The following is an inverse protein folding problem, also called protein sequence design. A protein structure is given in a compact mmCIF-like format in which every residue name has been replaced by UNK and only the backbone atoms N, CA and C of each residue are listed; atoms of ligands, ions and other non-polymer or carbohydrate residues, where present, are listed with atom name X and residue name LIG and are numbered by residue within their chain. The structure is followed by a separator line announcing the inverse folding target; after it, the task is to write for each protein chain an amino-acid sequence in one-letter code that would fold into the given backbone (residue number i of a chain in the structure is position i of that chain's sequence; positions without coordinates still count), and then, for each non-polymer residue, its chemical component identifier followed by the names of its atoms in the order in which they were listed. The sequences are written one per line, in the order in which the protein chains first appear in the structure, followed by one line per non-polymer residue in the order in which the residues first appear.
data_IF_021371123437
#
_entry.id   IF_021371123437
#
_cell.length_a   1.000
_cell.length_b   1.000
_cell.length_c   1.000
_cell.angle_alpha   90.00
_cell.angle_beta   90.00
_cell.angle_gamma   90.00
#
_symmetry.space_group_name_H-M   'P 1'
#
loop_
_entity.id
_entity.type
_entity.pdbx_description
1 polymer ?
#
# COMPACT_ATOMS: atom_id res chain seq x y z
N UNK A 1 24.79 12.91 5.09
CA UNK A 1 24.66 11.36 3.71
C UNK A 1 23.39 11.45 3.30
N UNK A 2 22.94 12.65 2.80
CA UNK A 2 21.91 13.20 1.66
C UNK A 2 22.27 12.84 0.02
N UNK A 3 23.37 12.53 -0.74
CA UNK A 3 23.71 12.63 -1.74
C UNK A 3 23.94 11.60 -2.67
N UNK A 4 22.93 10.28 -1.66
CA UNK A 4 22.87 9.14 -1.91
C UNK A 4 20.99 8.75 -2.39
N UNK A 5 19.99 9.86 -2.42
CA UNK A 5 18.61 9.26 -2.46
C UNK A 5 18.48 9.60 -3.18
N UNK A 6 17.45 8.74 -3.86
CA UNK A 6 16.25 9.11 -5.18
C UNK A 6 15.72 9.92 -4.98
N UNK A 7 15.54 10.84 -6.23
CA UNK A 7 14.30 12.12 -5.66
C UNK A 7 12.91 12.42 -6.78
N UNK A 8 11.96 12.98 -6.44
CA UNK A 8 10.61 11.91 -7.35
C UNK A 8 10.28 13.17 -8.14
N UNK A 9 9.43 13.91 -8.97
CA UNK A 9 9.77 14.82 -10.08
C UNK A 9 8.74 16.07 -9.30
N UNK A 10 8.55 15.86 -8.75
CA UNK A 10 7.37 17.24 -7.99
C UNK A 10 8.60 17.24 -6.67
N UNK A 11 9.78 17.12 -6.21
CA UNK A 11 10.53 17.87 -5.43
C UNK A 11 10.50 19.25 -5.06
N UNK A 12 10.57 20.42 -5.84
CA UNK A 12 10.65 21.58 -5.99
C UNK A 12 9.18 22.04 -5.54
N UNK A 13 7.88 21.69 -6.00
CA UNK A 13 6.98 21.78 -6.04
C UNK A 13 6.18 21.55 -4.19
N UNK A 14 6.79 20.46 -3.63
CA UNK A 14 6.67 20.03 -2.21
C UNK A 14 7.73 21.19 -1.43
N UNK A 15 8.57 21.24 -1.67
CA UNK A 15 9.93 22.33 -1.09
C UNK A 15 8.61 23.89 -1.19
N UNK A 16 7.94 24.34 -2.20
CA UNK A 16 7.41 25.29 -2.30
C UNK A 16 6.17 25.62 -1.58
N UNK A 17 5.87 24.26 -1.52
CA UNK A 17 4.41 23.90 -0.28
C UNK A 17 4.83 23.73 1.29
N UNK A 18 6.22 24.11 1.15
CA UNK A 18 6.72 23.95 2.95
C UNK A 18 6.99 22.61 3.55
N UNK A 19 7.01 21.56 2.51
CA UNK A 19 7.10 20.26 2.84
C UNK A 19 8.57 19.75 3.60
N UNK A 20 8.25 18.98 5.31
CA UNK A 20 9.16 18.51 5.48
C UNK A 20 9.73 16.86 5.07
N UNK A 21 11.01 17.10 4.71
CA UNK A 21 11.14 16.12 4.02
C UNK A 21 12.05 14.84 4.86
N UNK A 22 11.71 13.30 4.42
CA UNK A 22 13.14 12.41 5.28
C UNK A 22 13.29 11.66 3.94
N UNK A 23 14.12 10.14 4.67
CA UNK A 23 14.77 9.27 3.61
C UNK A 23 13.43 8.26 3.71
N UNK A 24 12.80 7.56 2.53
CA UNK A 24 11.81 6.87 2.95
C UNK A 24 12.20 5.71 1.46
N UNK A 25 12.63 4.67 2.20
CA UNK A 25 13.22 3.01 0.96
C UNK A 25 13.89 3.87 -0.49
N UNK A 26 14.62 4.52 0.28
CA UNK A 26 16.15 5.10 -0.35
C UNK A 26 15.44 6.23 -1.10
N UNK A 27 14.17 6.94 -1.00
CA UNK A 27 14.15 8.25 -1.84
C UNK A 27 13.87 9.35 -0.70
N UNK A 28 13.93 10.20 -1.54
CA UNK A 28 13.70 12.16 -0.12
C UNK A 28 12.22 12.10 -0.63
N UNK A 29 11.22 12.21 0.61
CA UNK A 29 9.89 12.15 0.39
C UNK A 29 9.25 13.20 1.52
N UNK A 30 8.13 13.82 1.20
CA UNK A 30 7.65 14.39 1.32
C UNK A 30 6.74 13.86 2.44
N UNK A 31 7.27 13.88 4.41
CA UNK A 31 6.75 13.52 5.13
C UNK A 31 5.63 13.96 6.07
N UNK A 32 5.69 15.36 6.11
CA UNK A 32 4.41 16.56 6.48
C UNK A 32 4.70 17.31 5.67
N UNK A 33 3.39 18.64 5.95
CA UNK A 33 3.32 19.87 4.85
C UNK A 33 2.78 20.59 6.57
N UNK A 34 1.72 20.39 7.17
CA UNK A 34 0.94 21.33 8.12
C UNK A 34 1.15 20.42 8.83
N UNK A 35 1.64 18.89 9.27
CA UNK A 35 1.18 18.46 10.76
C UNK A 35 0.71 17.23 10.03
N UNK A 36 1.20 15.92 10.73
CA UNK A 36 1.02 14.60 10.51
C UNK A 36 -0.52 14.32 10.91
N UNK A 37 -0.95 14.88 11.97
CA UNK A 37 -2.54 14.96 12.43
C UNK A 37 -3.59 16.26 11.41
N UNK A 38 -2.83 17.03 11.18
CA UNK A 38 -3.89 18.05 10.53
C UNK A 38 -4.58 17.64 9.00
N UNK A 39 -3.40 17.01 8.36
CA UNK A 39 -3.23 16.32 7.10
C UNK A 39 -4.17 14.78 7.20
N UNK A 40 -4.11 14.05 8.21
CA UNK A 40 -4.85 13.00 8.26
C UNK A 40 -6.56 13.41 8.71
N UNK A 41 -6.70 14.56 9.60
CA UNK A 41 -8.22 15.04 9.84
C UNK A 41 -8.60 15.22 8.25
N UNK A 42 -7.68 16.16 7.66
CA UNK A 42 -7.93 17.15 6.33
C UNK A 42 -8.48 15.55 5.29
N UNK A 43 -7.70 14.25 5.46
CA UNK A 43 -8.12 13.13 4.42
C UNK A 43 -9.30 13.08 5.07
N UNK A 44 -9.21 12.24 6.14
CA UNK A 44 -10.85 11.92 6.88
C UNK A 44 -12.35 12.67 6.67
N UNK A 45 -11.84 14.15 6.59
CA UNK A 45 -13.10 14.99 6.50
C UNK A 45 -13.16 15.40 5.30
N UNK A 46 -12.27 15.50 4.82
CA UNK A 46 -12.25 16.49 3.25
C UNK A 46 -11.94 15.72 2.06
N UNK A 47 -10.35 16.36 2.16
CA UNK A 47 -9.81 15.40 1.20
C UNK A 47 -8.08 15.46 1.13
N UNK A 48 -7.21 14.94 1.22
CA UNK A 48 -5.54 14.77 0.90
C UNK A 48 -5.24 14.45 -0.32
N UNK A 49 -3.94 15.32 -0.45
CA UNK A 49 -3.24 15.07 -1.76
C UNK A 49 -1.85 14.70 -1.42
N UNK A 50 -1.80 12.90 -1.78
CA UNK A 50 -0.27 12.57 -1.71
C UNK A 50 0.31 12.34 -2.38
N UNK A 51 1.71 12.44 -2.78
CA UNK A 51 2.70 12.47 -3.76
C UNK A 51 3.59 11.09 -3.39
N UNK A 52 2.88 9.82 -3.71
CA UNK A 52 3.34 8.64 -3.90
C UNK A 52 4.34 8.10 -5.42
N UNK A 53 4.73 9.10 -5.61
CA UNK A 53 5.59 8.81 -7.58
C UNK A 53 6.91 8.19 -7.05
N UNK A 54 7.41 7.60 -5.75
CA UNK A 54 8.24 6.94 -5.06
C UNK A 54 7.79 5.34 -5.83
N UNK A 55 6.54 4.82 -6.10
CA UNK A 55 6.29 3.95 -6.07
C UNK A 55 6.37 3.26 -7.39
N UNK A 56 6.83 2.37 -7.49
CA UNK A 56 7.53 1.47 -8.93
C UNK A 56 5.99 1.39 -9.74
N UNK A 57 6.82 1.13 -11.38
CA UNK A 57 5.73 0.78 -12.44
C UNK A 57 6.51 -0.24 -13.20
N UNK A 58 6.16 -1.13 -13.64
CA UNK A 58 6.45 -2.11 -14.59
C UNK A 58 5.46 -2.91 -15.55
N UNK A 59 5.72 -2.82 -16.83
CA UNK A 59 4.75 -3.37 -17.58
C UNK A 59 5.13 -4.06 -18.11
N UNK A 60 4.28 -5.59 -17.72
CA UNK A 60 4.28 -6.77 -18.66
C UNK A 60 3.65 -6.82 -20.09
N UNK A 61 4.57 -7.04 -20.83
CA UNK A 61 3.48 -6.74 -22.66
C UNK A 61 4.07 -8.22 -23.76
N UNK A 62 3.16 -8.41 -24.27
CA UNK A 62 3.00 -9.33 -25.49
C UNK A 62 1.76 -10.49 -25.33
N UNK A 63 1.55 -11.47 -26.58
CA UNK A 63 0.95 -12.13 -26.23
C UNK A 63 0.85 -13.51 -25.37
N UNK A 64 -0.53 -13.22 -24.38
CA UNK A 64 -0.38 -14.08 -23.09
C UNK A 64 -0.13 -13.29 -21.69
N UNK A 65 0.25 -11.70 -21.63
CA UNK A 65 0.58 -11.20 -20.02
C UNK A 65 0.07 -11.35 -19.55
N UNK A 66 -1.59 -11.54 -19.48
CA UNK A 66 -2.50 -11.92 -18.78
C UNK A 66 -2.65 -13.36 -17.98
N UNK A 67 -2.23 -14.16 -18.70
CA UNK A 67 -2.32 -15.35 -18.72
C UNK A 67 -0.93 -15.82 -17.50
N UNK A 68 0.33 -15.28 -18.15
CA UNK A 68 1.52 -15.19 -17.86
C UNK A 68 1.42 -14.36 -15.84
N UNK A 69 1.02 -13.02 -16.20
CA UNK A 69 1.15 -12.62 -14.63
C UNK A 69 -0.12 -13.27 -13.62
N UNK A 70 -0.90 -13.85 -14.51
CA UNK A 70 -1.86 -14.81 -13.28
C UNK A 70 -1.26 -16.34 -12.71
N UNK A 71 -0.51 -16.84 -13.99
CA UNK A 71 0.58 -18.21 -13.04
C UNK A 71 2.00 -17.48 -12.41
N UNK A 72 2.15 -16.64 -12.09
CA UNK A 72 3.45 -16.04 -11.24
C UNK A 72 2.29 -15.11 -9.58
N UNK A 73 1.56 -14.48 -10.18
CA UNK A 73 1.18 -13.47 -8.88
C UNK A 73 -0.02 -14.12 -8.00
N UNK A 74 0.12 -13.90 -7.44
CA UNK A 74 -1.15 -14.57 -5.67
C UNK A 74 -2.61 -14.48 -6.36
N UNK A 75 -3.12 -13.60 -6.35
CA UNK A 75 -4.56 -13.06 -6.43
C UNK A 75 -4.80 -13.70 -7.98
N UNK A 76 -6.00 -13.70 -8.20
CA UNK A 76 -6.57 -14.62 -9.27
C UNK A 76 -7.49 -13.46 -10.34
N UNK A 77 -6.49 -13.21 -11.57
CA UNK A 77 -6.41 -11.94 -12.34
C UNK A 77 -7.82 -12.62 -13.06
N UNK A 78 -7.69 -14.19 -13.65
CA UNK A 78 -9.20 -14.54 -14.37
C UNK A 78 -10.38 -13.55 -13.71
N UNK A 79 -10.51 -13.48 -12.73
CA UNK A 79 -11.97 -12.65 -11.84
C UNK A 79 -11.97 -11.40 -11.94
N UNK A 80 -10.96 -10.89 -12.96
CA UNK A 80 -11.37 -9.46 -13.62
C UNK A 80 -11.15 -9.18 -14.73
N UNK A 81 -11.40 -8.08 -15.62
CA UNK A 81 -10.74 -7.75 -17.06
C UNK A 81 -10.41 -6.79 -17.09
N UNK A 82 -10.26 -6.01 -18.62
CA UNK A 82 -9.79 -4.26 -19.23
C UNK A 82 -10.56 -3.13 -18.26
N UNK A 83 -9.62 -2.55 -17.46
CA UNK A 83 -9.86 -1.12 -17.18
C UNK A 83 -10.34 -1.79 -15.34
N UNK A 84 -10.02 -2.95 -15.09
CA UNK A 84 -9.87 -3.12 -13.79
C UNK A 84 -8.55 -3.43 -13.47
N UNK A 85 -8.50 -3.59 -11.65
CA UNK A 85 -6.81 -3.90 -11.29
C UNK A 85 -7.65 -4.57 -10.16
N UNK A 86 -6.28 -4.97 -9.60
CA UNK A 86 -6.75 -6.00 -8.60
C UNK A 86 -5.47 -6.05 -7.05
N UNK A 87 -5.38 -6.08 -6.09
CA UNK A 87 -4.31 -6.24 -5.03
C UNK A 87 -3.76 -7.45 -5.27
N UNK A 88 -2.51 -7.96 -5.16
CA UNK A 88 -1.62 -9.33 -5.21
C UNK A 88 -0.44 -9.24 -4.80
N UNK A 89 -0.16 -10.73 -4.50
CA UNK A 89 1.03 -10.70 -3.91
C UNK A 89 2.15 -11.46 -5.10
N UNK A 90 3.83 -10.49 -4.72
CA UNK A 90 4.76 -11.89 -5.70
C UNK A 90 5.29 -12.14 -4.47
N UNK A 91 5.56 -13.76 -4.75
CA UNK A 91 5.70 -14.31 -3.20
C UNK A 91 7.29 -14.46 -4.00
N UNK A 92 7.90 -15.72 -2.70
CA UNK A 92 9.33 -16.49 -2.85
C UNK A 92 8.17 -17.92 -3.25
N UNK A 93 9.50 -18.82 -3.44
CA UNK A 93 9.47 -20.11 -3.37
C UNK A 93 8.83 -20.68 -1.69
N UNK A 94 9.31 -20.28 -1.10
CA UNK A 94 9.50 -20.21 0.19
C UNK A 94 7.82 -19.86 1.03
N UNK A 95 6.97 -19.32 0.46
CA UNK A 95 5.88 -18.31 0.50
C UNK A 95 5.84 -16.91 1.56
N UNK A 96 6.99 -16.31 1.65
CA UNK A 96 7.60 -15.28 1.66
C UNK A 96 6.81 -14.05 0.82
N UNK A 97 7.24 -12.82 1.05
CA UNK A 97 6.78 -11.71 0.24
C UNK A 97 7.96 -11.07 -0.72
N UNK A 98 7.94 -11.15 -1.38
CA UNK A 98 8.99 -9.98 -2.48
C UNK A 98 8.39 -8.85 -2.74
N UNK A 99 6.86 -8.61 -2.82
CA UNK A 99 6.07 -7.56 -2.81
C UNK A 99 4.65 -8.26 -2.91
N UNK A 100 3.82 -6.97 -2.36
CA UNK A 100 2.49 -6.58 -2.75
C UNK A 100 2.51 -5.34 -3.61
N UNK A 101 1.70 -5.33 -4.73
CA UNK A 101 1.02 -4.75 -5.62
C UNK A 101 -0.28 -4.65 -6.19
N UNK A 102 -0.27 -3.56 -7.03
CA UNK A 102 -1.35 -3.57 -7.79
C UNK A 102 -0.94 -3.79 -9.21
N UNK A 103 -1.92 -5.35 -9.91
CA UNK A 103 -1.66 -5.39 -10.84
C UNK A 103 -3.37 -4.78 -12.12
N UNK A 104 -3.44 -3.76 -13.00
CA UNK A 104 -3.40 -3.36 -13.80
C UNK A 104 -4.12 -3.91 -15.18
N UNK A 105 -5.23 -4.67 -15.50
CA UNK A 105 -5.34 -5.75 -16.24
C UNK A 105 -5.94 -4.30 -17.64
N UNK A 106 -4.96 -4.27 -18.21
CA UNK A 106 -5.15 -3.43 -19.89
C UNK A 106 -5.99 -4.06 -20.84
N UNK A 107 -5.07 -5.47 -21.36
CA UNK A 107 -5.91 -6.32 -21.97
C UNK A 107 -4.91 -7.88 -21.63
N UNK A 108 -5.55 -8.75 -22.81
CA UNK A 108 -4.93 -10.19 -22.59
C UNK A 108 -3.36 -10.29 -22.94
N UNK A 109 -2.79 -9.14 -23.18
CA UNK A 109 -1.41 -8.78 -23.83
C UNK A 109 -0.73 -7.89 -23.27
N UNK A 110 -1.26 -7.05 -22.30
CA UNK A 110 -0.86 -5.90 -21.23
C UNK A 110 -1.40 -6.09 -20.21
N UNK A 111 -0.19 -5.92 -19.20
CA UNK A 111 -0.41 -6.06 -17.71
C UNK A 111 0.38 -4.76 -17.27
N UNK A 112 -0.59 -4.14 -16.65
CA UNK A 112 0.61 -3.00 -15.99
C UNK A 112 0.70 -3.08 -14.40
N UNK A 113 1.80 -3.11 -13.67
CA UNK A 113 2.02 -3.09 -12.40
C UNK A 113 2.57 -1.73 -11.53
N UNK A 114 1.73 -2.30 -10.02
CA UNK A 114 2.35 -0.86 -9.34
C UNK A 114 2.80 -1.22 -8.22
N UNK A 115 4.06 -2.19 -8.25
CA UNK A 115 4.88 -2.64 -7.37
C UNK A 115 5.18 -1.50 -5.97
N UNK A 116 6.02 -1.77 -4.94
CA UNK A 116 6.25 -0.58 -3.86
C UNK A 116 7.65 -0.44 -4.10
N UNK A 117 7.85 0.81 -3.43
CA UNK A 117 9.16 1.37 -4.15
C UNK A 117 10.49 0.77 -4.73
N UNK A 118 10.51 0.46 -2.84
CA UNK A 118 12.43 -0.59 -3.14
C UNK A 118 12.12 -2.10 -3.75
N UNK A 119 10.87 -2.42 -4.00
CA UNK A 119 11.03 -3.96 -4.39
C UNK A 119 10.72 -4.05 -6.09
N UNK A 120 10.74 -3.20 -6.70
CA UNK A 120 10.31 -2.84 -7.94
C UNK A 120 11.18 -3.84 -8.91
N UNK A 121 12.68 -3.77 -8.40
CA UNK A 121 13.14 -4.61 -9.07
C UNK A 121 13.46 -5.45 -9.34
N UNK A 122 13.27 -6.29 -7.30
CA UNK A 122 13.27 -7.30 -7.35
C UNK A 122 12.04 -8.26 -7.99
N UNK A 123 10.63 -7.78 -7.99
CA UNK A 123 9.28 -8.14 -8.83
C UNK A 123 9.97 -8.58 -10.33
N UNK A 124 10.19 -7.31 -11.29
CA UNK A 124 10.82 -7.32 -12.15
C UNK A 124 11.75 -8.68 -12.89
N UNK A 125 13.07 -8.73 -11.94
CA UNK A 125 13.56 -10.00 -12.04
C UNK A 125 13.17 -11.21 -12.00
N UNK A 126 12.07 -10.83 -11.05
CA UNK A 126 11.98 -12.66 -10.81
C UNK A 126 10.84 -13.01 -11.87
N UNK A 127 9.80 -11.50 -12.66
CA UNK A 127 8.95 -11.95 -13.80
C UNK A 127 9.51 -12.43 -14.66
N UNK A 128 10.90 -11.79 -15.05
CA UNK A 128 11.88 -11.89 -16.38
C UNK A 128 12.20 -13.42 -15.76
N UNK A 129 13.35 -13.80 -14.70
CA UNK A 129 13.45 -15.32 -14.36
C UNK A 129 12.02 -16.25 -15.12
N UNK A 130 11.18 -15.82 -14.50
CA UNK A 130 10.08 -16.70 -14.42
C UNK A 130 9.87 -16.95 -16.31
N UNK A 131 9.31 -15.95 -17.25
CA UNK A 131 9.38 -15.99 -18.54
C UNK A 131 10.59 -16.65 -19.30
N UNK A 132 11.85 -16.44 -18.69
CA UNK A 132 13.28 -16.90 -19.44
C UNK A 132 13.07 -18.36 -19.53
N UNK A 133 12.67 -18.66 -18.18
CA UNK A 133 12.23 -20.31 -17.73
C UNK A 133 11.49 -20.91 -18.70
N UNK A 134 10.35 -20.27 -19.43
CA UNK A 134 9.49 -20.78 -20.32
C UNK A 134 8.31 -20.31 -20.12
N UNK A 135 7.87 -19.48 -18.91
CA UNK A 135 6.36 -19.52 -18.17
C UNK A 135 5.61 -18.42 -19.48
N UNK A 136 6.58 -17.51 -20.27
CA UNK A 136 6.14 -16.06 -20.21
C UNK A 136 7.10 -16.07 -22.25
N UNK A 137 7.07 -17.22 -23.03
CA UNK A 137 8.05 -16.77 -24.04
C UNK A 137 7.68 -15.87 -24.83
N UNK A 138 8.83 -15.11 -25.13
CA UNK A 138 8.07 -13.39 -25.80
C UNK A 138 7.27 -12.32 -25.58
N UNK A 139 7.26 -12.48 -24.26
CA UNK A 139 7.04 -11.83 -23.25
C UNK A 139 7.85 -10.32 -23.22
N UNK A 140 7.74 -9.47 -23.11
CA UNK A 140 8.33 -7.96 -22.76
C UNK A 140 8.26 -7.53 -21.15
N UNK A 141 9.60 -7.78 -20.32
CA UNK A 141 9.05 -7.05 -19.36
C UNK A 141 9.98 -5.89 -18.89
N UNK A 142 9.43 -4.70 -18.71
CA UNK A 142 9.64 -3.81 -18.38
C UNK A 142 9.81 -2.93 -16.87
N UNK A 143 11.03 -2.06 -16.62
CA UNK A 143 10.99 -1.42 -14.94
C UNK A 143 10.60 0.08 -15.64
N UNK A 144 9.64 0.38 -15.44
CA UNK A 144 8.94 1.81 -16.00
C UNK A 144 8.66 2.50 -14.29
N UNK A 145 9.86 2.59 -13.60
CA UNK A 145 9.87 2.91 -12.31
C UNK A 145 9.70 4.62 -12.82
N UNK A 146 10.03 5.35 -13.18
CA UNK A 146 10.22 6.84 -13.88
C UNK A 146 9.46 7.03 -14.94
N UNK A 147 8.55 6.07 -15.59
CA UNK A 147 7.79 6.53 -16.30
C UNK A 147 6.28 7.43 -16.07
N UNK A 148 5.84 7.33 -14.88
CA UNK A 148 4.97 7.81 -14.56
C UNK A 148 5.21 8.53 -13.18
N UNK A 149 4.44 9.62 -12.62
CA UNK A 149 3.91 9.92 -11.37
C UNK A 149 2.78 9.10 -10.28
N UNK A 150 2.72 9.48 -9.25
CA UNK A 150 1.47 8.57 -8.97
C UNK A 150 0.86 9.55 -7.86
N UNK A 151 -0.46 10.50 -8.09
CA UNK A 151 -0.50 11.11 -7.20
C UNK A 151 -1.97 10.45 -6.61
N UNK A 152 -2.23 10.69 -5.01
CA UNK A 152 -3.55 9.88 -4.45
C UNK A 152 -4.13 11.16 -4.02
N UNK A 153 -5.58 10.93 -4.95
CA UNK A 153 -6.35 12.03 -4.14
C UNK A 153 -7.38 11.34 -3.20
N UNK A 154 -7.69 11.44 -1.94
CA UNK A 154 -8.11 10.72 -1.10
C UNK A 154 -9.20 11.08 0.19
N UNK A 155 -9.84 10.66 0.23
CA UNK A 155 -11.06 11.65 1.35
C UNK A 155 -12.18 11.91 0.50
N UNK A 156 -13.65 11.99 1.23
CA UNK A 156 -14.58 12.09 0.70
C UNK A 156 -15.21 12.72 -0.38
N UNK A 157 -14.57 14.37 -0.20
CA UNK A 157 -14.38 15.35 -1.52
C UNK A 157 -13.66 15.04 -2.58
N UNK A 158 -13.31 13.55 -2.71
CA UNK A 158 -12.14 13.22 -3.67
C UNK A 158 -12.63 13.34 -5.36
N UNK A 159 -14.02 13.29 -5.33
CA UNK A 159 -14.77 13.04 -6.46
C UNK A 159 -14.92 13.70 -6.80
N UNK A 160 -15.57 15.29 -6.07
CA UNK A 160 -15.77 16.47 -6.40
C UNK A 160 -14.53 17.44 -6.92
N UNK A 161 -13.14 17.04 -6.29
CA UNK A 161 -11.95 17.55 -6.74
C UNK A 161 -11.58 17.01 -7.97
N UNK A 162 -12.07 16.18 -8.61
CA UNK A 162 -11.37 15.45 -10.00
C UNK A 162 -12.35 15.65 -10.67
N UNK A 163 -14.18 15.63 -10.56
CA UNK A 163 -14.63 16.37 -11.50
C UNK A 163 -15.17 17.59 -11.55
N UNK A 164 -14.34 18.59 -10.84
CA UNK A 164 -13.97 19.81 -11.24
C UNK A 164 -12.79 20.26 -11.72
N UNK A 165 -12.06 19.24 -11.92
CA UNK A 165 -10.94 19.27 -13.21
C UNK A 165 -11.36 18.42 -14.59
N UNK A 166 -12.64 17.84 -14.37
CA UNK A 166 -13.01 17.33 -15.94
C UNK A 166 -12.34 15.55 -15.83
N UNK A 167 -11.89 15.33 -14.86
CA UNK A 167 -11.26 13.91 -14.75
C UNK A 167 -12.93 12.97 -14.11
N UNK A 168 -12.29 11.22 -14.77
CA UNK A 168 -13.31 10.35 -14.72
C UNK A 168 -13.28 9.93 -13.43
N UNK A 169 -14.34 10.23 -12.54
CA UNK A 169 -15.03 9.38 -11.38
C UNK A 169 -15.85 8.75 -11.13
N UNK A 170 -16.91 8.60 -12.21
CA UNK A 170 -17.90 7.67 -12.70
C UNK A 170 -17.44 5.42 -12.32
N UNK A 171 -16.42 5.34 -12.14
CA UNK A 171 -15.77 3.76 -12.18
C UNK A 171 -15.95 3.16 -10.84
N UNK A 172 -16.08 2.00 -10.61
CA UNK A 172 -15.74 0.89 -9.40
C UNK A 172 -15.03 0.97 -8.52
N UNK A 173 -14.83 0.55 -7.44
CA UNK A 173 -13.54 0.32 -6.74
C UNK A 173 -12.89 -1.00 -7.51
N UNK A 174 -11.63 -0.77 -7.55
CA UNK A 174 -10.87 -1.62 -8.68
C UNK A 174 -11.01 -1.07 -9.55
N UNK A 175 -11.46 -0.09 -10.36
CA UNK A 175 -11.63 0.38 -11.48
C UNK A 175 -10.56 0.95 -12.05
N UNK A 176 -10.35 1.38 -13.59
CA UNK A 176 -9.46 2.69 -14.01
C UNK A 176 -9.91 3.29 -15.19
N UNK A 177 -9.99 4.23 -15.52
CA UNK A 177 -10.24 4.99 -16.90
C UNK A 177 -8.91 5.70 -17.34
N UNK A 178 -8.59 5.57 -18.83
CA UNK A 178 -7.66 7.08 -19.49
C UNK A 178 -8.09 7.71 -19.70
N UNK A 179 -8.19 9.07 -19.26
CA UNK A 179 -8.12 10.58 -19.56
C UNK A 179 -7.12 11.49 -20.22
N UNK A 180 -7.12 12.42 -19.80
CA UNK A 180 -6.34 14.03 -20.18
C UNK A 180 -6.78 15.08 -19.47
N UNK A 181 -5.68 15.76 -18.72
CA UNK A 181 -5.81 16.85 -18.02
C UNK A 181 -5.20 18.33 -18.57
N UNK A 182 -5.50 19.13 -19.87
CA UNK A 182 -4.47 19.83 -20.25
C UNK A 182 -3.60 19.40 -21.15
N UNK A 183 -3.98 18.65 -22.03
CA UNK A 183 -3.35 17.72 -22.80
C UNK A 183 -2.16 16.90 -22.66
N UNK A 184 -2.11 16.55 -21.28
CA UNK A 184 -0.97 15.76 -20.29
C UNK A 184 -2.28 14.65 -19.92
N UNK A 185 -1.93 13.09 -20.84
CA UNK A 185 -2.31 11.73 -20.30
C UNK A 185 -2.36 11.11 -18.81
N UNK A 186 -3.55 11.01 -18.73
CA UNK A 186 -3.67 10.65 -16.71
C UNK A 186 -4.81 9.37 -17.00
N UNK A 187 -4.10 8.18 -16.45
CA UNK A 187 -4.96 7.33 -16.14
C UNK A 187 -5.44 7.25 -14.55
N UNK A 188 -6.59 7.57 -14.22
CA UNK A 188 -7.33 7.07 -12.80
C UNK A 188 -7.53 6.20 -12.67
N UNK A 189 -7.41 6.09 -11.51
CA UNK A 189 -7.33 4.55 -10.49
C UNK A 189 -8.51 4.92 -9.28
N UNK A 190 -9.15 4.17 -9.08
CA UNK A 190 -10.31 4.22 -8.30
C UNK A 190 -9.99 3.17 -6.96
N UNK A 191 -8.85 3.35 -6.77
CA UNK A 191 -7.65 2.60 -5.60
C UNK A 191 -7.19 3.71 -4.70
N UNK A 192 -6.99 2.98 -3.73
CA UNK A 192 -6.14 4.25 -2.06
C UNK A 192 -5.61 3.25 -1.51
N UNK A 193 -5.20 4.02 -0.17
CA UNK A 193 -4.29 3.16 0.82
C UNK A 193 -4.72 3.92 2.15
N UNK A 194 -5.66 4.64 2.30
CA UNK A 194 -6.15 5.48 3.31
C UNK A 194 -7.43 4.86 4.18
N UNK A 195 -8.07 3.99 3.18
CA UNK A 195 -9.67 3.24 3.67
C UNK A 195 -10.81 4.44 3.20
N UNK A 196 -10.18 5.48 2.69
CA UNK A 196 -11.13 6.31 2.09
C UNK A 196 -11.90 6.23 0.64
N UNK A 197 -13.01 6.61 0.40
CA UNK A 197 -13.67 7.04 -1.02
C UNK A 197 -12.12 7.87 -1.41
N UNK A 198 -11.40 7.19 -2.55
CA UNK A 198 -9.78 7.88 -3.19
C UNK A 198 -10.08 7.71 -4.40
N UNK A 199 -8.53 8.40 -5.08
CA UNK A 199 -8.38 7.87 -6.79
C UNK A 199 -6.88 8.18 -6.35
N UNK A 200 -6.22 7.43 -7.55
CA UNK A 200 -4.85 7.59 -7.70
C UNK A 200 -4.51 8.17 -9.29
N UNK A 201 -3.65 9.04 -9.55
CA UNK A 201 -3.67 9.61 -10.57
C UNK A 201 -2.24 9.81 -11.41
N UNK A 202 -1.92 8.80 -12.60
CA UNK A 202 -0.61 8.63 -13.38
C UNK A 202 -0.19 9.34 -14.64
N UNK A 203 -0.29 10.62 -14.15
CA UNK A 203 0.63 11.31 -15.60
C UNK A 203 2.17 11.04 -16.10
N UNK A 204 2.93 10.80 -17.12
CA UNK A 204 3.75 10.68 -17.53
C UNK A 204 4.46 11.57 -16.31
N UNK A 205 5.88 10.86 -15.60
CA UNK A 205 6.37 11.69 -14.80
C UNK A 205 6.67 13.03 -15.18
N UNK A 206 7.90 13.44 -16.34
CA UNK A 206 8.17 14.53 -16.69
C UNK A 206 6.83 15.71 -16.81
N UNK A 207 5.78 15.43 -17.10
CA UNK A 207 4.52 16.20 -17.17
C UNK A 207 3.86 16.42 -15.73
N UNK A 208 4.07 15.66 -14.84
CA UNK A 208 2.91 15.35 -13.64
C UNK A 208 3.32 16.62 -13.20
N UNK A 209 4.07 17.71 -12.96
CA UNK A 209 4.23 18.83 -12.53
C UNK A 209 2.37 19.85 -12.76
N UNK A 210 2.21 19.62 -13.57
CA UNK A 210 0.52 20.61 -14.05
C UNK A 210 -0.21 19.73 -13.34
N UNK A 211 -0.66 18.44 -13.21
CA UNK A 211 -1.37 17.25 -13.30
C UNK A 211 -1.38 17.86 -11.15
N UNK A 212 -0.23 18.10 -10.91
CA UNK A 212 0.05 18.26 -9.43
C UNK A 212 -0.63 19.40 -9.03
N UNK A 213 -0.08 20.52 -9.37
CA UNK A 213 -0.50 21.96 -8.95
C UNK A 213 -2.12 22.25 -9.32
N UNK A 214 -2.52 21.46 -10.44
CA UNK A 214 -4.24 22.00 -10.63
C UNK A 214 -4.60 20.73 -9.32
N UNK A 215 -4.59 19.94 -9.10
CA UNK A 215 -4.84 19.09 -7.64
C UNK A 215 -4.75 20.04 -6.91
N UNK A 216 -3.43 20.45 -6.25
CA UNK A 216 -3.24 21.33 -5.30
C UNK A 216 -4.37 22.45 -4.99
N UNK A 217 -4.68 22.91 -5.91
CA UNK A 217 -5.26 24.17 -5.76
C UNK A 217 -6.53 23.83 -5.68
N UNK A 218 -6.64 22.67 -6.80
CA UNK A 218 -8.62 22.03 -6.34
C UNK A 218 -8.92 21.22 -5.18
N UNK A 219 -8.03 20.86 -4.83
CA UNK A 219 -7.88 19.97 -2.77
C UNK A 219 -7.68 21.08 -1.98
N UNK A 220 -7.49 22.44 -2.08
CA UNK A 220 -7.26 23.38 -1.29
C UNK A 220 -8.45 23.94 -0.81
N UNK A 221 -9.06 24.33 -2.30
CA UNK A 221 -10.43 24.75 -2.64
C UNK A 221 -11.69 23.87 -2.07
N UNK A 222 -11.61 22.77 -2.15
CA UNK A 222 -12.39 22.07 -1.38
C UNK A 222 -11.96 21.19 0.12
N UNK A 223 -11.08 22.40 1.10
CA UNK A 223 -11.09 22.40 2.19
C UNK A 223 -9.83 21.41 2.59
N UNK A 224 -9.22 20.76 1.96
CA UNK A 224 -8.15 19.80 1.87
C UNK A 224 -6.49 20.31 1.92
N UNK A 225 -5.85 19.57 2.31
CA UNK A 225 -4.23 19.91 2.41
C UNK A 225 -3.84 18.72 1.61
N UNK A 226 -2.45 19.25 1.33
CA UNK A 226 -1.14 18.52 0.74
C UNK A 226 -0.83 17.50 2.10
N UNK A 227 -0.48 15.91 2.02
CA UNK A 227 -0.45 15.01 2.94
C UNK A 227 0.82 14.00 2.63
N UNK A 228 1.48 13.98 3.67
CA UNK A 228 3.02 13.65 3.50
C UNK A 228 2.49 12.03 4.31
N UNK A 229 4.07 11.34 4.17
CA UNK A 229 4.03 9.81 4.23
C UNK A 229 3.27 9.59 5.42
N UNK A 230 3.40 10.92 6.46
CA UNK A 230 3.40 10.42 8.24
C UNK A 230 1.98 10.00 8.13
N UNK A 231 0.52 11.19 7.56
CA UNK A 231 -0.33 11.04 7.42
C UNK A 231 -0.70 9.62 6.74
N UNK A 232 -0.05 9.58 5.75
CA UNK A 232 -0.27 8.27 4.66
C UNK A 232 0.14 6.96 5.87
N UNK A 233 0.53 6.75 6.98
CA UNK A 233 1.31 5.53 7.58
C UNK A 233 0.25 5.70 8.86
N UNK A 234 -0.27 7.06 9.52
CA UNK A 234 -1.80 6.96 10.37
C UNK A 234 -2.86 6.32 9.72
N UNK A 235 -2.83 6.91 8.58
CA UNK A 235 -4.68 6.58 7.72
C UNK A 235 -4.36 4.75 7.52
N UNK A 236 -2.94 4.19 6.60
CA UNK A 236 -3.06 2.32 6.61
C UNK A 236 -2.95 2.10 7.81
N UNK A 237 -2.22 2.75 8.99
CA UNK A 237 -2.52 1.68 10.00
C UNK A 237 -3.83 1.50 10.87
N UNK A 238 -4.75 2.77 10.96
CA UNK A 238 -6.10 2.83 11.15
C UNK A 238 -6.65 1.55 10.38
N UNK A 239 -6.63 1.31 8.73
CA UNK A 239 -7.43 0.54 8.04
C UNK A 239 -6.64 -0.71 8.60
N UNK A 240 -5.61 -1.05 9.19
CA UNK A 240 -4.66 -2.46 9.46
C UNK A 240 -3.82 -2.94 8.11
N UNK A 241 -3.65 -1.99 7.48
CA UNK A 241 -3.13 -2.43 5.96
C UNK A 241 -1.51 -2.53 6.21
N UNK A 242 -1.14 -3.89 5.73
CA UNK A 242 0.38 -4.08 5.40
C UNK A 242 1.20 -3.37 4.88
N UNK A 243 2.28 -2.89 5.80
CA UNK A 243 3.36 -1.79 4.79
C UNK A 243 4.52 -3.10 4.74
N UNK A 244 5.12 -3.16 3.65
CA UNK A 244 6.21 -4.03 3.36
C UNK A 244 7.55 -3.55 3.73
N UNK A 245 8.51 -4.85 4.02
CA UNK A 245 9.02 -4.15 5.19
C UNK A 245 8.92 -4.39 6.78
N UNK A 246 7.37 -4.67 6.78
CA UNK A 246 6.92 -4.27 8.21
C UNK A 246 5.90 -5.82 8.62
N UNK A 247 4.60 -5.69 7.68
CA UNK A 247 3.92 -6.80 8.12
C UNK A 247 3.86 -7.53 6.52
N UNK A 248 5.21 -7.57 5.89
CA UNK A 248 5.06 -8.55 4.85
C UNK A 248 6.55 -8.37 4.37
N UNK A 249 7.21 -9.29 4.32
CA UNK A 249 8.65 -9.60 4.07
C UNK A 249 9.32 -10.88 3.74
N UNK A 250 10.25 -11.48 3.03
CA UNK A 250 10.89 -12.56 2.78
C UNK A 250 10.62 -13.59 3.89
N UNK A 251 10.50 -13.42 5.01
CA UNK A 251 10.23 -13.84 5.79
C UNK A 251 8.93 -13.66 6.87
N UNK A 252 7.58 -13.53 5.96
CA UNK A 252 6.53 -13.14 6.61
C UNK A 252 5.61 -13.27 5.75
N UNK A 253 4.99 -14.23 5.41
CA UNK A 253 3.97 -14.98 4.60
C UNK A 253 2.36 -14.25 4.67
N UNK A 254 1.99 -14.33 3.48
CA UNK A 254 0.79 -13.68 2.95
C UNK A 254 -0.27 -13.93 4.58
N UNK A 255 -0.08 -15.17 4.81
CA UNK A 255 -1.29 -16.26 5.92
C UNK A 255 -1.13 -14.95 7.17
N UNK A 256 0.67 -15.28 7.54
CA UNK A 256 1.52 -14.04 8.83
C UNK A 256 0.32 -13.02 8.82
N UNK A 257 0.43 -12.47 7.72
CA UNK A 257 -0.10 -10.53 7.37
C UNK A 257 -1.61 -11.15 6.93
N UNK A 258 -2.12 -11.81 7.15
CA UNK A 258 -3.83 -11.76 7.18
C UNK A 258 -4.32 -11.75 6.11
N UNK A 259 -3.46 -11.34 4.64
CA UNK A 259 -3.52 -11.16 3.30
C UNK A 259 -3.82 -12.67 2.59
N UNK A 260 -4.40 -13.22 3.36
CA UNK A 260 -4.51 -14.78 2.15
C UNK A 260 -6.29 -14.62 1.83
N UNK A 261 -6.91 -13.68 1.86
CA UNK A 261 -7.96 -12.80 0.84
C UNK A 261 -7.51 -12.58 -0.45
N UNK A 262 -6.40 -12.25 -1.01
CA UNK A 262 -5.69 -12.08 -2.11
C UNK A 262 -4.77 -13.42 -3.02
N UNK A 263 -5.25 -14.19 -2.44
CA UNK A 263 -4.68 -15.65 -2.83
C UNK A 263 -5.92 -15.68 -3.91
N UNK A 264 -5.33 -16.86 -5.24
CA UNK A 264 -6.52 -17.64 -5.61
C UNK A 264 -6.01 -19.01 -5.58
N UNK A 265 -6.64 -19.59 -4.40
CA UNK A 265 -6.51 -20.86 -3.78
C UNK A 265 -6.85 -21.59 -4.73
N UNK A 266 -7.40 -21.92 -6.06
CA UNK A 266 -8.34 -22.57 -7.22
C UNK A 266 -6.85 -22.59 -8.69
N UNK A 267 -5.74 -21.94 -8.29
CA UNK A 267 -5.30 -21.55 -9.54
C UNK A 267 -4.06 -22.82 -9.30
N UNK A 268 -3.95 -23.18 -10.70
CA UNK A 268 -2.72 -23.75 -11.02
C UNK A 268 -1.27 -23.72 -10.62
N UNK A 269 -0.82 -22.44 -10.74
CA UNK A 269 0.42 -21.85 -10.19
C UNK A 269 0.43 -20.47 -10.09
N UNK A 270 1.14 -20.34 -9.34
CA UNK A 270 1.95 -18.81 -8.86
C UNK A 270 2.81 -19.00 -8.02
N UNK A 271 3.71 -18.01 -7.75
CA UNK A 271 4.86 -18.49 -7.20
C UNK A 271 4.41 -18.37 -5.40
N UNK A 272 5.03 -19.55 -4.59
CA UNK A 272 5.46 -19.35 -3.44
C UNK A 272 4.06 -20.43 -3.02
N UNK A 273 2.99 -21.50 -4.26
CA UNK A 273 2.17 -21.64 -4.22
C UNK A 273 1.78 -22.99 -3.27
N UNK A 274 3.06 -23.71 -3.32
CA UNK A 274 3.01 -25.00 -2.48
C UNK A 274 3.52 -24.95 -1.02
N UNK A 275 4.29 -23.94 -0.67
CA UNK A 275 4.77 -23.32 0.66
C UNK A 275 3.37 -23.09 1.75
N UNK A 276 2.43 -22.38 0.54
CA UNK A 276 1.56 -21.32 1.00
C UNK A 276 0.14 -22.30 1.10
N UNK A 277 -0.15 -22.91 0.09
CA UNK A 277 -0.64 -24.32 0.89
C UNK A 277 -0.37 -25.31 2.08
N UNK A 278 0.49 -25.23 1.65
CA UNK A 278 1.10 -26.58 3.50
C UNK A 278 1.00 -24.99 4.82
N UNK A 279 1.35 -24.15 4.31
CA UNK A 279 0.99 -23.27 5.82
C UNK A 279 -0.41 -22.93 6.06
N UNK A 280 -1.68 -23.03 4.82
CA UNK A 280 -2.49 -22.93 4.94
C UNK A 280 -3.62 -24.58 5.77
N UNK A 281 -2.86 -25.13 5.27
CA UNK A 281 -3.13 -27.23 6.23
C UNK A 281 -2.80 -26.89 7.33
N UNK A 282 -1.37 -26.53 7.69
CA UNK A 282 -0.71 -26.38 9.28
C UNK A 282 -1.55 -25.47 9.91
N UNK A 283 -1.90 -24.47 9.36
CA UNK A 283 -2.14 -22.93 10.35
C UNK A 283 -0.92 -21.84 10.27
N UNK A 284 -0.68 -20.79 10.24
CA UNK A 284 0.40 -20.16 10.51
C UNK A 284 0.56 -19.82 11.92
N UNK A 285 2.37 -19.59 11.75
CA UNK A 285 3.08 -19.48 13.44
C UNK A 285 2.46 -18.30 13.89
N UNK A 286 1.81 -17.52 13.05
CA UNK A 286 2.17 -16.09 13.42
C UNK A 286 0.81 -15.21 13.27
N UNK A 287 0.22 -14.65 13.47
CA UNK A 287 -0.77 -13.74 12.83
C UNK A 287 -0.60 -12.36 13.04
N UNK A 288 -1.08 -11.77 12.24
CA UNK A 288 -0.84 -9.78 12.22
C UNK A 288 -2.04 -9.82 13.22
N UNK A 289 -2.27 -8.85 14.18
CA UNK A 289 -3.05 -8.26 14.98
C UNK A 289 -3.26 -6.57 15.11
N UNK A 290 -4.40 -6.10 15.68
CA UNK A 290 -4.38 -5.07 15.77
C UNK A 290 -4.03 -4.96 17.56
N UNK A 291 -3.32 -3.59 17.98
CA UNK A 291 -3.14 -3.48 19.25
C UNK A 291 -3.92 -2.28 19.18
N UNK A 292 -4.71 -1.54 20.22
CA UNK A 292 -5.03 -0.06 21.13
C UNK A 292 -5.04 -0.59 22.37
N UNK A 293 -4.07 0.67 22.29
CA UNK A 293 -3.25 1.36 23.83
C UNK A 293 -4.56 1.64 24.61
N UNK A 294 -4.78 0.98 26.22
CA UNK A 294 -5.17 1.73 27.08
C UNK A 294 -4.99 2.49 27.37
N UNK A 295 -5.37 3.84 27.65
CA UNK A 295 -4.56 5.26 28.14
C UNK A 295 -3.79 5.70 27.23
N UNK A 296 -3.07 6.17 27.59
CA UNK A 296 -2.12 7.46 26.85
C UNK A 296 -0.73 6.95 26.63
N UNK A 297 -0.08 7.16 25.28
CA UNK A 297 1.26 6.71 24.73
C UNK A 297 1.14 5.75 23.24
N UNK A 298 2.18 5.83 22.72
CA UNK A 298 2.08 5.47 21.14
C UNK A 298 3.25 4.53 21.08
N UNK A 299 2.41 3.24 20.20
CA UNK A 299 3.27 2.20 19.86
C UNK A 299 4.15 2.75 18.54
N UNK A 300 5.56 1.86 18.57
CA UNK A 300 6.44 1.89 17.52
C UNK A 300 6.69 0.14 17.06
N UNK A 301 7.17 0.10 15.89
CA UNK A 301 7.71 -0.85 15.70
C UNK A 301 8.57 -1.36 16.31
N UNK A 302 8.72 -2.52 16.37
CA UNK A 302 10.36 -3.58 17.58
C UNK A 302 9.70 -3.87 18.81
N UNK A 303 8.74 -3.57 19.48
CA UNK A 303 8.07 -3.73 20.82
C UNK A 303 7.93 -5.04 21.06
N UNK A 304 8.37 -5.74 21.89
CA UNK A 304 7.91 -7.53 22.74
C UNK A 304 6.18 -6.99 23.08
N UNK A 305 5.37 -7.90 22.69
CA UNK A 305 4.35 -8.00 22.70
C UNK A 305 4.50 -9.07 24.26
N UNK A 306 3.58 -8.97 25.61
CA UNK A 306 3.44 -9.93 26.27
C UNK A 306 2.34 -10.79 27.03
N UNK A 307 1.80 -11.56 26.79
CA UNK A 307 0.63 -11.83 27.95
C UNK A 307 1.48 -12.42 29.26
N UNK A 308 1.06 -11.57 30.20
CA UNK A 308 1.30 -11.78 31.56
C UNK A 308 3.25 -11.60 31.48
N UNK A 309 3.92 -12.43 31.90
CA UNK A 309 5.52 -11.86 31.68
C UNK A 309 6.16 -12.96 29.98
N UNK A 310 4.91 -13.37 29.67
CA UNK A 310 5.59 -14.37 28.26
C UNK A 310 5.85 -13.47 27.28
N UNK A 311 6.38 -13.72 26.38
CA UNK A 311 7.01 -12.48 25.24
C UNK A 311 5.76 -13.83 23.73
N UNK A 312 4.95 -13.05 23.61
CA UNK A 312 3.64 -14.19 22.37
C UNK A 312 3.92 -13.09 20.92
N UNK A 313 4.60 -11.87 20.66
CA UNK A 313 4.85 -11.17 19.79
C UNK A 313 5.55 -10.06 19.35
N UNK A 314 5.28 -9.20 18.86
CA UNK A 314 6.10 -7.82 18.15
C UNK A 314 5.19 -7.44 17.22
N UNK A 315 5.50 -5.52 17.76
CA UNK A 315 4.79 -4.92 17.05
C UNK A 315 5.92 -4.56 15.64
N UNK A 316 5.08 -4.46 14.67
CA UNK A 316 5.37 -4.41 13.31
C UNK A 316 5.12 -2.96 12.98
N UNK A 317 4.24 -2.32 13.29
CA UNK A 317 3.89 -0.90 12.94
C UNK A 317 3.04 -0.02 14.34
N UNK A 318 3.33 1.25 14.76
CA UNK A 318 3.07 1.69 15.62
C UNK A 318 2.38 3.40 15.59
N UNK A 319 1.77 4.05 15.70
CA UNK A 319 1.69 5.26 15.70
C UNK A 319 0.52 5.58 16.58
N UNK A 320 0.15 7.04 16.71
CA UNK A 320 -1.47 7.60 17.46
C UNK A 320 -2.08 7.83 16.02
N UNK A 321 -3.24 7.69 16.56
CA UNK A 321 -4.87 7.47 15.74
C UNK A 321 -5.31 9.09 16.33
N UNK A 322 -5.63 9.81 15.19
CA UNK A 322 -6.21 10.97 14.96
C UNK A 322 -7.59 10.84 15.56
N UNK A 323 -8.14 9.50 14.40
CA UNK A 323 -9.48 9.65 14.20
C UNK A 323 -9.75 8.94 15.77
N UNK A 324 -9.35 7.91 16.27
CA UNK A 324 -9.71 7.47 17.71
C UNK A 324 -9.05 7.93 18.81
N UNK A 325 -8.07 8.78 18.95
CA UNK A 325 -7.42 9.58 19.86
C UNK A 325 -6.68 8.70 20.51
N UNK A 326 -5.96 7.61 20.51
CA UNK A 326 -5.35 6.82 20.93
C UNK A 326 -3.95 6.14 20.21
N UNK A 327 -2.81 5.77 21.34
CA UNK A 327 -2.07 4.73 20.33
C UNK A 327 -2.97 3.56 19.69
N UNK A 328 -2.25 3.02 18.49
CA UNK A 328 -2.44 1.80 18.11
C UNK A 328 -1.43 1.38 17.51
N UNK A 329 -1.37 0.45 17.23
CA UNK A 329 -0.34 -0.65 16.08
C UNK A 329 -0.97 -1.99 15.93
N UNK A 330 0.28 -2.91 15.05
CA UNK A 330 -0.21 -3.40 14.16
C UNK A 330 1.19 -4.39 14.71
N UNK A 331 1.02 -5.87 15.24
CA UNK A 331 1.70 -7.02 15.66
C UNK A 331 1.44 -8.15 15.15
N UNK A 332 2.61 -8.81 15.19
CA UNK A 332 2.82 -9.92 14.45
C UNK A 332 2.40 -11.04 15.91
N UNK A 333 1.60 -11.78 16.72
CA UNK A 333 1.90 -12.46 17.45
C UNK A 333 1.55 -14.19 17.23
N UNK A 334 2.23 -14.91 18.17
CA UNK A 334 2.02 -16.27 17.62
C UNK A 334 0.98 -17.16 18.78
N UNK A 335 0.35 -18.13 17.36
CA UNK A 335 -1.41 -18.15 17.27
C UNK A 335 -0.98 -19.46 18.20
N UNK A 336 0.53 -19.59 18.58
CA UNK A 336 0.01 -21.07 20.25
C UNK A 336 0.07 -20.19 21.52
N UNK A 337 0.43 -19.14 21.34
CA UNK A 337 0.00 -18.27 22.50
C UNK A 337 -1.72 -18.12 22.94
N UNK A 338 -2.20 -18.63 21.94
CA UNK A 338 -4.19 -18.52 22.22
C UNK A 338 -4.61 -17.13 22.69
N UNK A 339 -4.26 -16.31 21.59
CA UNK A 339 -4.84 -14.81 21.76
C UNK A 339 -5.59 -14.33 21.14
N UNK A 340 -6.75 -14.17 21.78
CA UNK A 340 -8.28 -13.42 21.36
C UNK A 340 -8.38 -11.80 20.98
N UNK A 341 -9.09 -11.73 19.92
CA UNK A 341 -9.69 -10.73 20.01
C UNK A 341 -10.24 -10.23 21.40
N UNK A 342 -10.41 -8.15 21.43
CA UNK A 342 -10.78 -8.43 23.21
C UNK A 342 -9.80 -8.60 24.41
N UNK A 343 -8.72 -9.49 24.59
CA UNK A 343 -7.89 -9.71 24.99
C UNK A 343 -6.63 -8.45 25.38
N UNK A 344 -6.85 -8.33 26.73
CA UNK A 344 -5.75 -7.42 27.76
C UNK A 344 -4.18 -8.31 26.74
N UNK A 345 -3.54 -7.36 26.39
CA UNK A 345 -1.82 -7.86 26.79
C UNK A 345 -1.26 -6.90 27.52
N UNK A 346 0.22 -6.86 27.03
CA UNK A 346 1.13 -6.04 27.52
C UNK A 346 2.34 -5.48 26.61
N UNK A 347 2.56 -4.35 25.88
CA UNK A 347 3.59 -4.14 25.22
C UNK A 347 4.94 -3.29 25.99
N UNK A 348 5.99 -3.67 26.17
CA UNK A 348 7.01 -3.45 26.77
C UNK A 348 7.52 -2.04 26.01
N UNK A 349 7.49 -1.41 26.43
CA UNK A 349 7.90 0.14 25.92
C UNK A 349 9.43 0.59 26.67
N UNK A 350 10.46 -0.27 26.56
CA UNK A 350 11.41 0.25 26.77
C UNK A 350 11.66 0.21 28.53
N UNK A 351 11.01 -0.62 28.78
CA UNK A 351 11.18 -1.61 30.46
C UNK A 351 10.11 -1.20 30.99
N UNK A 352 8.73 -0.24 30.32
CA UNK A 352 7.89 0.28 30.81
C UNK A 352 6.59 -0.77 30.12
N UNK A 353 6.08 -1.45 30.78
CA UNK A 353 4.81 -1.94 30.49
C UNK A 353 3.58 -0.93 30.07
N UNK A 354 2.94 -1.46 29.21
CA UNK A 354 1.83 -0.32 28.27
C UNK A 354 0.80 -1.59 28.05
N UNK A 355 -0.89 -1.10 28.82
CA UNK A 355 -1.11 -2.21 28.60
C UNK A 355 -1.93 -1.72 27.13
N UNK A 356 -2.62 -2.60 26.52
CA UNK A 356 -3.38 -2.59 24.82
C UNK A 356 -4.52 -3.69 25.18
N UNK A 357 -5.57 -3.47 24.70
CA UNK A 357 -6.09 -4.11 23.89
C UNK A 357 -5.91 -4.86 22.42
N UNK A 358 -6.02 -6.26 22.27
CA UNK A 358 -5.97 -6.53 20.99
C UNK A 358 -7.40 -7.01 20.35
N UNK A 359 -7.12 -6.07 19.29
CA UNK A 359 -8.16 -5.99 18.13
C UNK A 359 -8.55 -6.90 16.88
N UNK A 360 -9.55 -6.85 16.07
CA UNK A 360 -9.35 -6.96 15.09
C UNK A 360 -9.56 -5.77 13.96
N UNK A 361 -8.32 -5.96 13.48
CA UNK A 361 -8.51 -4.79 11.94
C UNK A 361 -9.59 -4.71 11.25
N UNK A 362 -10.19 -3.48 10.52
CA UNK A 362 -9.36 -2.42 11.25
C UNK A 362 -10.36 -1.36 12.33
N UNK A 363 -9.21 -0.77 12.70
CA UNK A 363 -9.30 0.11 14.07
C UNK A 363 -10.90 0.97 13.65
N UNK A 364 -10.94 1.22 13.13
CA UNK A 364 -11.93 2.54 12.33
C UNK A 364 -13.19 1.79 10.81
N UNK A 365 -14.09 2.38 10.90
CA UNK A 365 -14.97 1.80 9.43
C UNK A 365 -14.45 2.26 8.34
N UNK A 366 -14.03 1.35 7.48
CA UNK A 366 -13.51 1.67 5.83
C UNK A 366 -14.53 2.41 5.10
N UNK A 367 -14.13 3.62 4.37
CA UNK A 367 -15.22 4.38 3.39
C UNK A 367 -14.97 4.88 1.65
N UNK A 368 -14.71 3.00 1.76
CA UNK A 368 -13.88 3.10 0.16
C UNK A 368 -15.08 2.99 -0.90
N UNK A 369 -16.65 3.12 -0.43
CA UNK A 369 -17.31 2.86 -0.80
C UNK A 369 -18.34 3.80 -1.56
#
# INVERSE_FOLDING_TARGET
MTDDLLHGPLEDRHRDLGASFAEFSGWLMPVSYAGTVSEHNATRNAVGLFDVSHLGKALVRGPGAAAFVNSTLTNDLSRIGPGKAQYTLCCTESGGVIDDLIAYYVDDDEIFLVPNAANTAAVVEALRAAAEAGLGPGLTITNEHRSYAVLAVQGPRSAEVLDGLGLPTGMDYMGYADASYAGVPVRVCRTGYTGEHGYELLPPWESSGEVFDALAAAVAAAGGEPAGLGARDTLRTEMGYPLHGHELALDISPLQARCGWAIGWKKDAFFGRDALLAEKAAGPRRLLRGLRMVGRGVLRPGLTVLAGETPVGVTTSGTFSPTLQAGIGLALIDTDAGIEDGRRITVDIRGRAAECEVVRTPFVEAKTR
#
